data_IF_407707593717
#
_entry.id   IF_407707593717
#
_cell.length_a   1.000
_cell.length_b   1.000
_cell.length_c   1.000
_cell.angle_alpha   90.00
_cell.angle_beta   90.00
_cell.angle_gamma   90.00
#
_symmetry.space_group_name_H-M   'P 1'
#
loop_
_entity.id
_entity.type
_entity.pdbx_description
1 polymer ?
#
# COMPACT_ATOMS: atom_id res chain seq x y z
N UNK A 1 -1.21 -17.60 6.90
CA UNK A 1 -0.14 -17.52 7.44
C UNK A 1 0.13 -17.22 8.73
N UNK A 2 0.93 -17.23 9.50
CA UNK A 2 1.06 -16.96 11.07
C UNK A 2 2.10 -16.09 11.29
N UNK A 3 2.64 -15.30 12.14
CA UNK A 3 3.06 -14.44 12.72
C UNK A 3 4.92 -14.36 12.66
N UNK A 4 5.11 -15.88 12.84
CA UNK A 4 6.28 -16.15 12.59
C UNK A 4 7.02 -16.39 11.09
N UNK A 5 6.13 -16.52 10.46
CA UNK A 5 6.27 -17.08 8.72
C UNK A 5 6.11 -15.86 8.23
N UNK A 6 5.21 -15.13 8.29
CA UNK A 6 5.83 -13.40 8.24
C UNK A 6 6.63 -12.70 8.68
N UNK A 7 7.14 -12.88 9.74
CA UNK A 7 8.36 -12.24 9.76
C UNK A 7 9.61 -12.80 8.86
N UNK A 8 9.75 -14.38 9.16
CA UNK A 8 10.56 -15.15 7.85
C UNK A 8 10.62 -14.59 6.79
N UNK A 9 9.68 -14.37 6.04
CA UNK A 9 9.30 -14.15 5.03
C UNK A 9 9.75 -12.83 4.27
N UNK A 10 9.60 -11.60 5.82
CA UNK A 10 9.72 -10.39 5.23
C UNK A 10 11.53 -10.21 5.54
N UNK A 11 12.15 -11.02 6.20
CA UNK A 11 13.85 -11.36 6.83
C UNK A 11 14.10 -11.30 5.16
N UNK A 12 13.96 -12.00 4.25
CA UNK A 12 14.54 -12.24 2.73
C UNK A 12 14.93 -10.84 2.02
N UNK A 13 14.08 -10.15 2.48
CA UNK A 13 13.98 -8.22 1.46
C UNK A 13 14.73 -7.51 2.93
N UNK A 14 15.07 -8.20 4.25
CA UNK A 14 15.88 -7.50 4.97
C UNK A 14 17.35 -8.14 4.32
N UNK A 15 18.17 -8.69 4.23
CA UNK A 15 19.24 -9.51 3.91
C UNK A 15 19.58 -9.29 2.54
N UNK A 16 18.71 -9.30 1.72
CA UNK A 16 19.13 -8.88 0.39
C UNK A 16 18.50 -7.34 0.09
N UNK A 17 18.53 -6.42 0.89
CA UNK A 17 18.38 -5.08 0.52
C UNK A 17 18.96 -4.23 -0.43
N UNK A 18 21.06 -4.98 -0.48
CA UNK A 18 21.27 -4.02 -1.41
C UNK A 18 20.87 -4.39 -3.17
N UNK A 19 20.08 -5.70 -3.10
CA UNK A 19 20.25 -6.89 -4.12
C UNK A 19 18.80 -6.48 -4.58
N UNK A 20 17.77 -6.05 -4.04
CA UNK A 20 15.99 -5.74 -4.03
C UNK A 20 16.07 -3.96 -5.00
N UNK A 21 15.04 -4.16 -5.83
CA UNK A 21 14.66 -2.93 -6.37
C UNK A 21 13.10 -2.39 -5.70
N UNK A 22 12.87 -1.18 -6.62
CA UNK A 22 11.74 -0.66 -5.79
C UNK A 22 10.94 0.16 -6.88
N UNK A 23 9.77 -0.09 -7.16
CA UNK A 23 8.81 0.55 -8.25
C UNK A 23 7.79 1.14 -7.56
N UNK A 24 7.27 2.60 -7.69
CA UNK A 24 6.04 2.77 -7.47
C UNK A 24 4.97 3.18 -8.70
N UNK A 25 4.00 2.65 -8.38
CA UNK A 25 2.40 3.00 -9.32
C UNK A 25 1.80 4.07 -8.12
N UNK A 26 0.91 4.84 -9.21
CA UNK A 26 -0.60 5.78 -8.63
C UNK A 26 -1.45 4.78 -9.10
N UNK A 27 -2.51 4.64 -8.58
CA UNK A 27 -3.96 4.54 -8.84
C UNK A 27 -4.54 5.72 -8.63
N UNK A 28 -5.64 6.26 -9.66
CA UNK A 28 -6.06 7.27 -10.21
C UNK A 28 -7.38 7.40 -10.10
N UNK A 29 -8.07 8.36 -9.21
CA UNK A 29 -9.63 8.67 -8.95
C UNK A 29 -10.57 8.33 -10.10
N UNK A 30 -10.15 8.85 -11.25
CA UNK A 30 -11.35 9.36 -12.21
C UNK A 30 -11.23 7.74 -13.24
N UNK A 31 -10.21 6.76 -12.98
CA UNK A 31 -10.75 5.35 -13.73
C UNK A 31 -12.19 4.51 -13.10
N UNK A 32 -12.80 4.23 -14.08
CA UNK A 32 -14.12 3.46 -13.70
C UNK A 32 -13.49 1.85 -13.87
N UNK A 33 -13.03 1.59 -12.80
CA UNK A 33 -12.66 0.67 -12.09
C UNK A 33 -11.87 -0.65 -13.03
N UNK A 34 -11.48 -0.73 -14.05
CA UNK A 34 -10.77 -1.24 -15.05
C UNK A 34 -9.31 -0.40 -15.90
N UNK A 35 -8.72 0.18 -15.07
CA UNK A 35 -7.54 0.84 -15.76
C UNK A 35 -6.21 0.25 -15.06
N UNK A 36 -5.76 0.03 -15.42
CA UNK A 36 -4.40 -0.70 -15.02
C UNK A 36 -3.82 0.36 -14.09
N UNK A 37 -2.82 0.25 -13.06
CA UNK A 37 -2.06 0.84 -12.15
C UNK A 37 -0.62 1.90 -13.28
N UNK A 38 -0.62 3.06 -12.95
CA UNK A 38 0.40 3.47 -14.15
C UNK A 38 1.90 4.10 -12.88
N UNK A 39 2.87 3.47 -13.78
CA UNK A 39 4.46 3.51 -12.84
C UNK A 39 4.69 5.09 -12.35
N UNK A 40 4.55 5.26 -12.09
CA UNK A 40 5.61 6.81 -11.95
C UNK A 40 7.10 6.71 -11.78
N UNK A 41 7.45 7.99 -12.56
CA UNK A 41 9.10 8.38 -12.86
C UNK A 41 9.46 9.11 -11.94
N UNK A 42 10.09 8.39 -10.81
CA UNK A 42 11.05 8.96 -9.71
C UNK A 42 13.04 8.30 -9.74
N UNK A 43 13.34 9.84 -10.13
CA UNK A 43 14.68 9.15 -9.70
C UNK A 43 15.44 8.51 -8.96
N UNK A 44 16.54 7.88 -9.44
CA UNK A 44 17.22 6.47 -9.05
C UNK A 44 17.80 7.08 -7.26
N UNK A 45 18.06 7.98 -6.81
CA UNK A 45 18.15 8.17 -5.44
C UNK A 45 17.24 8.37 -4.92
N UNK A 46 16.26 9.15 -5.51
CA UNK A 46 15.08 9.10 -4.59
C UNK A 46 14.16 7.27 -4.71
N UNK A 47 14.27 6.53 -5.16
CA UNK A 47 14.03 5.84 -5.08
C UNK A 47 14.93 4.41 -3.96
N UNK A 48 16.11 5.17 -4.01
CA UNK A 48 16.77 4.19 -2.84
C UNK A 48 16.70 5.06 -1.87
N UNK A 49 16.20 6.01 -1.12
CA UNK A 49 15.68 6.58 0.20
C UNK A 49 14.01 6.52 0.01
N UNK A 50 13.38 6.09 -0.65
CA UNK A 50 12.00 5.13 -0.64
C UNK A 50 12.52 3.94 0.03
N UNK A 51 12.99 3.15 -0.83
CA UNK A 51 13.28 1.75 -0.51
C UNK A 51 13.37 1.90 1.04
N UNK A 52 14.16 1.97 1.65
CA UNK A 52 15.04 2.49 2.66
C UNK A 52 14.13 2.88 3.59
N UNK A 53 13.15 4.14 3.60
CA UNK A 53 11.69 4.11 3.84
C UNK A 53 10.52 3.45 4.76
N UNK A 54 10.62 2.17 3.37
CA UNK A 54 9.75 1.59 3.46
C UNK A 54 9.62 0.11 4.00
N UNK A 55 10.94 -0.53 3.66
CA UNK A 55 11.78 -1.34 4.60
C UNK A 55 12.28 -1.31 6.14
N UNK A 56 12.48 -0.07 6.81
CA UNK A 56 12.64 0.15 8.02
C UNK A 56 11.18 0.23 8.68
N UNK A 57 9.80 0.98 7.97
CA UNK A 57 8.33 0.63 8.05
C UNK A 57 8.50 -0.88 8.55
N UNK A 58 8.20 -1.59 7.48
CA UNK A 58 8.27 -3.06 7.88
C UNK A 58 8.78 -3.69 8.99
N UNK A 59 9.93 -2.96 9.15
CA UNK A 59 10.61 -3.80 10.03
C UNK A 59 10.30 -3.70 11.43
N UNK A 60 10.05 -1.88 11.43
CA UNK A 60 8.67 -1.32 13.13
C UNK A 60 7.65 -2.07 12.90
N UNK A 61 7.09 -2.12 11.78
CA UNK A 61 5.64 -2.31 11.93
C UNK A 61 5.19 -3.95 12.03
N UNK A 62 6.37 -5.10 12.18
CA UNK A 62 6.29 -5.77 11.85
C UNK A 62 7.15 -7.03 12.66
N UNK A 63 8.78 -6.79 12.51
CA UNK A 63 9.56 -7.28 12.90
C UNK A 63 10.00 -7.33 13.80
N UNK A 64 9.74 -6.65 14.22
CA UNK A 64 10.20 -5.64 15.97
C UNK A 64 9.05 -5.75 16.84
N UNK A 65 7.93 -5.97 16.70
CA UNK A 65 6.79 -6.65 17.39
C UNK A 65 6.97 -7.63 17.94
N UNK A 66 7.02 -8.06 19.02
CA UNK A 66 7.46 -8.93 19.93
C UNK A 66 5.80 -10.03 20.44
N UNK A 67 4.88 -9.24 20.90
CA UNK A 67 3.72 -9.82 20.44
C UNK A 67 2.89 -9.38 19.24
N UNK A 68 2.97 -9.75 18.16
CA UNK A 68 2.38 -9.76 16.69
C UNK A 68 1.30 -11.12 16.87
N UNK A 69 0.57 -10.69 16.64
CA UNK A 69 -1.17 -11.47 15.87
C UNK A 69 -1.21 -11.46 14.92
N UNK A 70 -1.10 -12.44 13.86
CA UNK A 70 -1.73 -12.41 13.04
C UNK A 70 -2.93 -13.31 12.26
N UNK A 71 -4.45 -13.18 12.32
CA UNK A 71 -5.42 -13.64 12.45
C UNK A 71 -6.14 -13.76 11.02
N UNK A 72 -7.16 -14.46 10.57
CA UNK A 72 -8.38 -14.72 9.70
C UNK A 72 -8.79 -13.23 10.08
N UNK A 73 -8.93 -12.34 8.79
CA UNK A 73 -9.85 -11.29 8.90
C UNK A 73 -11.24 -11.86 8.49
N UNK A 74 -11.81 -13.00 8.05
CA UNK A 74 -12.86 -13.46 8.66
C UNK A 74 -13.21 -13.89 10.47
N UNK A 75 -12.26 -13.88 11.05
CA UNK A 75 -12.44 -14.11 12.35
C UNK A 75 -12.31 -12.44 13.26
N UNK A 76 -12.08 -11.76 12.61
CA UNK A 76 -11.62 -10.15 12.97
C UNK A 76 -12.34 -9.64 14.08
N UNK A 77 -11.81 -9.25 15.72
CA UNK A 77 -12.38 -8.96 16.82
C UNK A 77 -11.92 -7.60 16.52
N UNK A 78 -12.59 -6.24 15.95
CA UNK A 78 -11.95 -5.05 16.30
C UNK A 78 -11.22 -4.97 17.22
N UNK A 79 -11.71 -5.42 18.67
CA UNK A 79 -10.78 -4.96 19.73
C UNK A 79 -8.90 -5.52 20.09
N UNK A 80 -8.58 -6.44 18.98
CA UNK A 80 -7.19 -7.07 19.32
C UNK A 80 -6.62 -6.03 17.87
N UNK A 81 -5.38 -5.48 18.78
CA UNK A 81 -4.19 -5.49 17.54
C UNK A 81 -3.59 -5.88 16.83
N UNK A 82 -3.92 -6.42 15.56
CA UNK A 82 -3.67 -7.44 14.86
C UNK A 82 -3.48 -7.04 13.28
N UNK A 83 -2.52 -8.15 13.19
CA UNK A 83 -2.28 -7.90 11.49
C UNK A 83 -3.29 -9.16 11.24
N UNK A 84 -4.27 -8.55 10.02
CA UNK A 84 -5.00 -9.49 9.37
C UNK A 84 -4.78 -10.42 8.03
N UNK A 85 -4.88 -11.58 8.07
CA UNK A 85 -5.10 -12.18 6.62
C UNK A 85 -6.30 -12.17 5.98
N UNK A 86 -6.36 -11.74 4.62
CA UNK A 86 -7.10 -11.43 3.74
C UNK A 86 -7.65 -12.58 3.13
N UNK A 87 -9.01 -13.00 3.88
CA UNK A 87 -9.94 -14.61 3.54
C UNK A 87 -10.39 -14.36 3.23
N UNK A 88 -11.31 -13.38 1.92
CA UNK A 88 -12.54 -13.13 1.88
C UNK A 88 -12.69 -12.45 0.25
N UNK A 89 -14.27 -12.63 -0.16
CA UNK A 89 -13.51 -12.34 -1.94
C UNK A 89 -12.81 -10.97 -1.87
N UNK A 90 -12.22 -11.01 -2.97
CA UNK A 90 -11.01 -9.57 -2.90
C UNK A 90 -12.21 -8.59 -3.67
N UNK A 91 -12.16 -7.54 -3.43
CA UNK A 91 -13.05 -6.18 -3.97
C UNK A 91 -12.10 -5.47 -5.41
N UNK A 92 -12.73 -5.06 -6.09
CA UNK A 92 -12.63 -4.54 -7.23
C UNK A 92 -10.99 -3.85 -7.36
N UNK A 93 -11.33 -2.76 -6.13
CA UNK A 93 -10.25 -1.78 -5.78
C UNK A 93 -8.99 -2.56 -5.46
N UNK A 94 -8.79 -3.42 -5.11
CA UNK A 94 -7.69 -4.16 -4.66
C UNK A 94 -6.89 -5.19 -5.87
N UNK A 95 -8.16 -5.58 -6.82
CA UNK A 95 -6.98 -5.97 -7.72
C UNK A 95 -6.36 -5.14 -8.29
N UNK A 96 -5.96 -3.62 -8.14
CA UNK A 96 -4.37 -2.71 -8.53
C UNK A 96 -3.69 -3.36 -7.98
N UNK A 97 -3.70 -4.48 -6.85
CA UNK A 97 -2.48 -4.60 -6.63
C UNK A 97 -1.70 -6.34 -7.25
N UNK A 98 -2.49 -6.98 -7.69
CA UNK A 98 -2.47 -8.08 -8.73
C UNK A 98 -1.90 -7.86 -9.92
N UNK A 99 -2.48 -6.30 -10.47
CA UNK A 99 -2.15 -6.19 -11.93
C UNK A 99 -0.61 -6.12 -11.66
N UNK A 100 -0.15 -5.25 -10.38
CA UNK A 100 1.92 -4.77 -10.20
C UNK A 100 2.23 -6.42 -10.89
N UNK A 101 1.45 -7.05 -9.57
CA UNK A 101 2.28 -8.34 -10.14
C UNK A 101 2.53 -9.60 -10.83
N UNK A 102 1.39 -9.10 -11.79
CA UNK A 102 0.91 -9.89 -12.79
C UNK A 102 1.27 -9.52 -14.36
N UNK A 103 2.30 -7.88 -14.07
CA UNK A 103 3.01 -7.57 -15.24
C UNK A 103 3.62 -6.13 -14.96
N UNK A 104 5.54 -6.14 -15.45
CA UNK A 104 6.12 -5.83 -15.22
C UNK A 104 6.26 -4.27 -16.04
N UNK A 105 5.43 -4.25 -17.36
CA UNK A 105 5.29 -3.16 -18.61
C UNK A 105 3.74 -2.48 -18.13
N UNK A 106 3.86 -2.03 -17.06
CA UNK A 106 2.77 -1.19 -17.05
C UNK A 106 3.15 0.30 -17.35
N UNK A 107 2.17 1.01 -17.95
CA UNK A 107 2.38 2.32 -18.60
C UNK A 107 2.89 3.53 -17.47
N UNK A 108 3.52 4.12 -18.19
CA UNK A 108 4.01 5.38 -17.11
C UNK A 108 3.11 6.28 -17.24
N UNK A 109 2.91 7.02 -16.12
CA UNK A 109 1.87 8.12 -15.78
C UNK A 109 2.65 9.49 -15.72
N UNK A 110 2.14 10.13 -16.75
CA UNK A 110 2.35 11.41 -17.47
C UNK A 110 2.31 12.75 -16.82
N UNK A 111 2.99 12.63 -15.80
CA UNK A 111 3.09 13.96 -14.97
C UNK A 111 2.86 15.37 -15.48
N UNK A 112 3.15 15.30 -16.99
CA UNK A 112 2.90 16.86 -17.93
C UNK A 112 1.75 17.07 -17.81
N UNK A 113 0.72 16.04 -18.04
CA UNK A 113 -0.55 16.13 -17.82
C UNK A 113 -1.47 15.43 -16.91
N UNK A 114 -1.18 14.66 -15.74
CA UNK A 114 -1.77 14.09 -14.65
C UNK A 114 -2.03 14.99 -13.96
N UNK A 115 -2.96 15.39 -12.55
CA UNK A 115 -2.64 16.24 -11.37
C UNK A 115 -2.24 15.23 -10.29
N UNK A 116 -1.46 15.33 -9.74
CA UNK A 116 -1.33 14.71 -8.19
C UNK A 116 -2.39 14.60 -7.51
N UNK A 117 -3.25 15.31 -7.11
CA UNK A 117 -4.39 15.76 -7.00
C UNK A 117 -5.04 14.26 -6.99
N UNK A 118 -5.35 13.96 -8.43
CA UNK A 118 -5.83 12.71 -8.79
C UNK A 118 -5.19 11.15 -8.53
N UNK A 119 -4.15 11.11 -7.85
CA UNK A 119 -3.88 9.80 -7.10
C UNK A 119 -5.20 9.53 -5.94
N UNK A 120 -5.40 8.64 -6.16
CA UNK A 120 -6.07 7.38 -4.90
C UNK A 120 -5.56 6.71 -4.10
N UNK A 121 -4.32 6.26 -4.49
CA UNK A 121 -3.17 5.24 -3.72
C UNK A 121 -1.93 5.51 -4.75
N UNK A 122 -0.80 5.04 -3.84
CA UNK A 122 0.19 4.33 -4.08
C UNK A 122 0.16 2.66 -3.38
N UNK A 123 0.66 2.02 -5.37
CA UNK A 123 1.55 0.97 -4.63
C UNK A 123 3.10 0.65 -4.74
N UNK A 124 3.58 -0.06 -3.84
CA UNK A 124 4.85 0.15 -3.49
C UNK A 124 5.07 -1.51 -4.04
N UNK A 125 5.85 -1.45 -5.09
CA UNK A 125 6.61 -2.60 -5.26
C UNK A 125 8.32 -2.84 -4.73
N UNK A 126 8.49 -3.91 -3.99
CA UNK A 126 9.82 -3.87 -3.46
C UNK A 126 10.19 -5.21 -3.91
N UNK A 127 11.43 -5.77 -4.37
CA UNK A 127 11.75 -7.07 -4.89
C UNK A 127 12.73 -7.21 -5.52
N UNK A 128 13.07 -8.78 -6.26
CA UNK A 128 13.76 -8.94 -7.75
C UNK A 128 12.92 -9.90 -8.18
N UNK A 129 13.88 -10.55 -8.92
CA UNK A 129 13.50 -12.22 -9.54
C UNK A 129 12.90 -13.34 -8.49
N UNK A 130 13.34 -13.11 -7.75
CA UNK A 130 13.31 -14.04 -6.55
C UNK A 130 12.06 -14.08 -5.53
N UNK A 131 11.65 -12.87 -4.92
CA UNK A 131 10.60 -12.74 -4.74
C UNK A 131 10.74 -10.98 -4.72
N UNK A 132 8.66 -10.90 -4.14
CA UNK A 132 8.74 -9.21 -4.09
C UNK A 132 7.50 -9.17 -3.52
N UNK A 133 7.14 -8.12 -2.81
CA UNK A 133 6.27 -7.44 -2.10
C UNK A 133 5.15 -6.13 -2.35
N UNK A 134 4.20 -6.05 -2.17
CA UNK A 134 3.52 -4.79 -2.83
C UNK A 134 2.84 -4.31 -1.43
N UNK A 135 2.95 -2.82 -1.52
CA UNK A 135 2.49 -2.06 -0.30
C UNK A 135 1.27 -1.32 -0.71
N UNK A 136 -0.18 -1.54 -0.47
CA UNK A 136 -0.64 -0.14 -0.83
C UNK A 136 -0.86 0.69 -0.21
N UNK A 137 -0.74 1.92 0.07
CA UNK A 137 -1.04 3.06 0.74
C UNK A 137 -1.97 3.79 -0.09
N UNK A 138 -2.79 4.52 0.75
CA UNK A 138 -3.67 5.16 0.39
C UNK A 138 -3.18 6.53 0.37
N UNK A 139 -3.71 7.50 -0.45
CA UNK A 139 -3.13 9.13 -0.35
C UNK A 139 -4.35 10.01 0.38
N UNK A 140 -3.61 10.30 1.12
CA UNK A 140 -4.59 11.27 1.95
C UNK A 140 -4.50 12.78 1.51
N UNK A 141 -5.82 13.46 0.60
CA UNK A 141 -5.59 15.06 0.38
C UNK A 141 -5.04 15.77 0.74
N UNK A 142 -4.02 15.90 2.80
CA UNK A 142 -3.25 16.29 3.02
C UNK A 142 -1.88 16.40 2.88
N UNK A 143 -1.61 15.55 2.03
CA UNK A 143 -0.37 14.94 1.79
C UNK A 143 -0.09 14.89 0.54
N UNK A 144 -1.11 15.66 -0.69
CA UNK A 144 -0.57 16.43 -1.81
C UNK A 144 -1.36 17.81 -1.88
N UNK A 145 0.33 18.44 -2.26
CA UNK A 145 0.23 19.83 -2.13
C UNK A 145 0.28 20.55 -3.83
N UNK A 146 -1.02 20.93 -3.51
CA UNK A 146 -1.39 21.87 -4.71
C UNK A 146 -1.07 23.23 -5.27
N UNK A 147 -1.21 23.85 -6.52
CA UNK A 147 -1.01 25.24 -6.36
C UNK A 147 -2.31 26.21 -5.51
N UNK A 148 -3.18 26.07 -4.88
CA UNK A 148 -3.85 26.14 -4.05
C UNK A 148 -3.10 27.36 -2.69
N UNK A 149 -2.02 27.08 -2.40
CA UNK A 149 -1.20 27.33 -0.82
C UNK A 149 0.41 27.52 -1.36
N UNK A 150 0.66 28.43 -0.32
CA UNK A 150 1.86 28.91 -0.81
C UNK A 150 3.16 28.04 0.00
N UNK A 151 3.95 27.49 -0.42
CA UNK A 151 4.84 26.40 -0.28
C UNK A 151 6.38 26.94 0.07
N UNK A 152 7.16 27.25 1.23
CA UNK A 152 8.09 27.50 1.14
C UNK A 152 9.43 26.51 1.20
N UNK A 153 10.19 25.93 0.81
CA UNK A 153 11.09 25.37 1.50
C UNK A 153 12.52 26.13 1.12
N UNK A 154 13.72 25.76 2.58
CA UNK A 154 14.86 26.43 2.86
C UNK A 154 15.65 25.79 2.09
N UNK A 155 16.34 26.84 1.46
CA UNK A 155 17.36 27.01 0.47
C UNK A 155 18.49 27.71 1.54
N UNK A 156 20.17 27.07 1.90
CA UNK A 156 20.84 27.39 2.41
C UNK A 156 20.19 28.48 3.42
N UNK A 157 20.38 29.81 3.13
CA UNK A 157 19.98 30.75 3.90
C UNK A 157 18.70 31.79 3.38
N UNK A 158 17.86 31.20 2.56
CA UNK A 158 16.34 31.80 2.42
C UNK A 158 15.27 30.58 2.40
N UNK A 159 14.34 31.23 2.31
CA UNK A 159 13.14 30.67 1.79
C UNK A 159 12.43 30.52 0.28
N UNK A 160 12.52 29.77 -0.43
CA UNK A 160 11.90 29.55 -2.00
C UNK A 160 10.55 29.07 -2.02
N UNK A 161 10.09 29.78 -2.38
CA UNK A 161 8.57 29.33 -3.19
C UNK A 161 8.67 28.03 -4.17
N UNK A 162 7.65 27.07 -3.67
CA UNK A 162 7.48 25.97 -4.78
C UNK A 162 6.20 26.18 -5.70
N UNK A 163 6.53 26.33 -6.91
CA UNK A 163 5.21 26.69 -7.75
C UNK A 163 4.40 25.54 -8.25
N UNK A 164 4.93 24.32 -8.34
CA UNK A 164 4.77 22.97 -8.72
C UNK A 164 3.85 22.05 -7.96
N UNK A 165 3.20 21.16 -8.33
CA UNK A 165 2.32 20.06 -7.40
C UNK A 165 3.66 19.19 -6.52
N UNK A 166 3.85 18.86 -5.15
CA UNK A 166 4.58 18.14 -4.78
C UNK A 166 3.58 16.72 -4.04
N UNK A 167 4.31 15.78 -3.54
CA UNK A 167 3.73 14.72 -2.71
C UNK A 167 4.57 14.86 -1.58
N UNK A 168 3.73 14.38 -0.33
CA UNK A 168 4.44 13.65 0.89
C UNK A 168 4.17 12.41 0.74
N UNK A 169 5.13 11.47 0.92
CA UNK A 169 5.45 10.06 1.20
C UNK A 169 5.69 9.87 2.87
N UNK A 170 5.05 9.08 3.37
CA UNK A 170 5.04 9.09 4.73
C UNK A 170 5.35 7.09 4.57
N UNK A 171 5.86 6.85 5.97
CA UNK A 171 6.40 5.18 5.72
C UNK A 171 5.23 4.25 5.87
N UNK A 172 4.34 4.79 6.72
CA UNK A 172 2.47 3.44 6.86
C UNK A 172 2.30 3.36 5.73
N UNK A 173 1.64 2.16 5.84
CA UNK A 173 0.85 1.65 4.73
C UNK A 173 -0.21 0.75 5.08
N UNK A 174 -1.60 0.40 4.21
CA UNK A 174 -2.67 0.01 4.39
C UNK A 174 -2.76 -2.01 4.44
N UNK A 175 -1.86 -1.78 3.23
CA UNK A 175 -1.99 -3.48 2.74
C UNK A 175 -1.00 -3.87 2.41
N UNK A 176 -0.21 -5.12 2.87
CA UNK A 176 0.82 -6.05 2.73
C UNK A 176 0.60 -7.04 1.55
N UNK A 177 1.12 -7.42 0.43
CA UNK A 177 0.82 -8.47 -0.25
C UNK A 177 2.67 -8.89 -0.31
N UNK A 178 2.73 -10.31 0.09
CA UNK A 178 3.70 -10.77 0.30
C UNK A 178 3.22 -12.85 0.43
N UNK A 179 3.72 -13.35 -0.88
CA UNK A 179 4.25 -14.75 -0.76
C UNK A 179 2.14 -15.58 -1.29
N UNK A 180 1.57 -15.04 -1.99
CA UNK A 180 0.17 -15.50 -2.22
C UNK A 180 -0.71 -14.79 -0.94
N UNK A 181 -0.07 -14.42 -0.40
CA UNK A 181 -1.23 -13.81 0.66
C UNK A 181 -1.43 -11.90 1.01
N UNK A 182 -2.53 -11.41 1.27
CA UNK A 182 -2.89 -10.39 1.13
C UNK A 182 -3.27 -10.42 2.70
N UNK A 183 -2.05 -8.71 3.54
CA UNK A 183 -2.08 -9.14 5.12
C UNK A 183 -2.85 -6.81 4.98
N UNK A 184 -3.83 -7.09 5.76
CA UNK A 184 -4.42 -6.29 6.55
C UNK A 184 -3.54 -5.09 7.45
N UNK A 185 -2.86 -4.27 7.92
CA UNK A 185 -2.44 -3.60 8.73
C UNK A 185 -3.13 -2.44 9.27
N UNK A 186 -3.64 -1.66 8.59
CA UNK A 186 -4.86 -0.90 9.17
C UNK A 186 -6.43 -0.87 8.64
N UNK A 187 -6.74 -2.21 9.31
CA UNK A 187 -8.51 -2.36 9.83
C UNK A 187 -9.44 -1.17 9.36
N UNK A 188 -9.01 -0.10 10.20
CA UNK A 188 -10.40 0.97 10.02
C UNK A 188 -10.08 1.80 8.72
N UNK A 189 -8.46 1.79 8.08
CA UNK A 189 -8.74 2.48 6.31
C UNK A 189 -9.00 0.91 5.74
N UNK A 190 -9.24 -0.56 5.42
CA UNK A 190 -9.94 -1.21 4.75
C UNK A 190 -11.31 -0.92 5.13
N UNK A 191 -12.35 -0.58 5.98
CA UNK A 191 -13.71 -0.42 6.27
C UNK A 191 -13.80 0.78 5.73
N UNK A 192 -13.02 2.00 5.74
CA UNK A 192 -13.80 3.63 5.11
C UNK A 192 -13.30 3.59 3.78
N UNK A 193 -12.27 2.78 3.18
CA UNK A 193 -11.67 2.84 1.61
C UNK A 193 -12.41 1.80 1.22
N UNK A 194 -13.15 0.74 1.22
CA UNK A 194 -13.65 -0.79 0.61
C UNK A 194 -15.04 -0.92 0.55
N UNK A 195 -15.60 -0.15 1.21
CA UNK A 195 -16.99 -1.00 1.96
C UNK A 195 -17.18 -2.19 2.24
N UNK A 196 -15.98 -2.58 3.68
CA UNK A 196 -15.64 -3.45 3.82
C UNK A 196 -17.21 -3.94 4.93
N UNK A 197 -18.18 -2.95 5.20
CA UNK A 197 -19.36 -3.30 5.96
C UNK A 197 -20.22 -4.12 5.08
N UNK A 198 -20.30 -4.16 3.77
CA UNK A 198 -21.23 -4.83 2.88
C UNK A 198 -20.52 -6.42 2.48
N UNK A 199 -19.03 -6.53 2.65
CA UNK A 199 -18.77 -7.58 2.51
C UNK A 199 -18.94 -8.19 3.73
N UNK A 200 -18.75 -8.04 5.36
CA UNK A 200 -18.73 -8.90 6.35
C UNK A 200 -20.60 -8.66 6.29
N UNK A 201 -21.27 -7.97 6.19
CA UNK A 201 -22.85 -8.22 6.08
C UNK A 201 -23.40 -9.35 5.42
N UNK A 202 -22.39 -9.59 4.09
CA UNK A 202 -22.48 -10.69 2.90
C UNK A 202 -22.29 -12.03 3.29
N UNK A 203 -20.98 -11.92 4.08
CA UNK A 203 -20.75 -13.25 4.68
C UNK A 203 -21.35 -13.82 5.87
N UNK A 204 -21.67 -12.74 6.65
CA UNK A 204 -22.83 -13.04 7.73
C UNK A 204 -24.21 -13.28 7.20
N UNK A 205 -24.56 -13.16 6.42
CA UNK A 205 -26.32 -13.52 5.78
C UNK A 205 -25.35 -15.45 5.45
N UNK A 206 -24.40 -15.32 4.63
CA UNK A 206 -24.07 -16.79 3.89
C UNK A 206 -23.99 -17.65 5.54
N UNK A 207 -23.08 -17.52 6.62
CA UNK A 207 -23.44 -18.19 7.67
C UNK A 207 -24.30 -18.63 8.60
N UNK A 208 -25.87 -17.65 8.15
CA UNK A 208 -26.64 -17.56 8.79
C UNK A 208 -27.46 -19.02 8.00
N UNK A 209 -27.48 -18.79 6.41
CA UNK A 209 -27.85 -20.05 6.10
C UNK A 209 -27.56 -21.07 5.83
N UNK A 210 -26.00 -21.17 6.36
CA UNK A 210 -25.44 -22.44 6.43
C UNK A 210 -26.13 -23.38 7.68
N UNK A 211 -26.50 -22.58 8.64
CA UNK A 211 -26.88 -22.69 9.99
C UNK A 211 -28.13 -23.69 10.13
N UNK A 212 -29.49 -22.75 8.97
CA UNK A 212 -30.82 -23.17 8.59
C UNK A 212 -30.97 -24.13 7.95
N UNK A 213 -30.01 -25.25 7.57
CA UNK A 213 -29.62 -26.51 6.66
C UNK A 213 -29.42 -27.47 7.40
#
# INVERSE_FOLDING_TARGET
MNADELKTALQVFYDNFDEIGISVYAVLKSQNNNEQPQKIDISADSLRDLKALFIQSLRETISDKQDLFVLDLSTADERVDAIYVYDLDLPEELQSIESVLASDDLPLLDLSVSSLSDIKALLIEIGNNVGQIVLYKTMATVNIFSRASFFLKKDRHRLEKIDNEFLRITSGFQLLRINDELLVIDLSALERNFGFHEIITKEAASGIESIET
#
